data_IF_430759338760
#
_entry.id   IF_430759338760
#
_cell.length_a   1.000
_cell.length_b   1.000
_cell.length_c   1.000
_cell.angle_alpha   90.00
_cell.angle_beta   90.00
_cell.angle_gamma   90.00
#
_symmetry.space_group_name_H-M   'P 1'
#
loop_
_entity.id
_entity.type
_entity.pdbx_description
1 polymer ?
#
# COMPACT_ATOMS: atom_id res chain seq x y z
N UNK A 1 -8.15 -19.44 -19.45
CA UNK A 1 -6.76 -19.24 -20.51
C UNK A 1 -6.10 -18.16 -21.21
N UNK A 2 -6.68 -16.80 -20.90
CA UNK A 2 -5.78 -15.72 -20.74
C UNK A 2 -5.09 -14.92 -19.90
N UNK A 3 -5.14 -15.26 -18.31
CA UNK A 3 -4.53 -14.87 -17.59
C UNK A 3 -2.81 -15.21 -17.93
N UNK A 4 -1.92 -16.04 -18.58
CA UNK A 4 -0.65 -16.47 -18.76
C UNK A 4 -0.16 -15.22 -19.78
N UNK A 5 -0.82 -15.13 -20.86
CA UNK A 5 -0.46 -14.21 -21.95
C UNK A 5 0.10 -12.19 -21.40
N UNK A 6 -0.67 -12.05 -20.13
CA UNK A 6 -0.28 -10.84 -19.71
C UNK A 6 0.68 -10.34 -18.84
N UNK A 7 0.65 -11.22 -17.80
CA UNK A 7 2.06 -11.30 -17.09
C UNK A 7 3.26 -11.26 -17.36
N UNK A 8 4.03 -11.87 -18.73
CA UNK A 8 4.81 -12.25 -19.71
C UNK A 8 5.52 -10.81 -19.89
N UNK A 9 4.21 -10.20 -20.31
CA UNK A 9 4.77 -8.82 -21.20
C UNK A 9 4.86 -7.42 -20.46
N UNK A 10 4.72 -7.53 -19.18
CA UNK A 10 5.54 -6.45 -18.09
C UNK A 10 6.33 -6.70 -17.94
N UNK A 11 7.11 -8.03 -17.27
CA UNK A 11 8.57 -8.36 -17.10
C UNK A 11 8.98 -8.38 -18.52
N UNK A 12 8.94 -8.62 -19.64
CA UNK A 12 9.50 -8.29 -20.89
C UNK A 12 10.26 -6.70 -20.58
N UNK A 13 9.45 -5.66 -20.24
CA UNK A 13 9.73 -4.22 -20.59
C UNK A 13 10.68 -4.05 -19.25
N UNK A 14 10.79 -4.78 -18.47
CA UNK A 14 11.54 -4.62 -16.71
C UNK A 14 12.54 -5.10 -17.02
N UNK A 15 13.96 -4.31 -17.40
CA UNK A 15 15.31 -4.98 -17.77
C UNK A 15 15.65 -4.91 -15.78
N UNK A 16 15.01 -5.99 -15.26
CA UNK A 16 15.39 -6.38 -13.91
C UNK A 16 16.67 -7.37 -13.96
N UNK A 17 17.92 -7.29 -12.89
CA UNK A 17 18.52 -8.32 -12.54
C UNK A 17 18.24 -9.77 -12.83
N UNK A 18 19.07 -10.61 -13.01
CA UNK A 18 18.74 -12.12 -13.04
C UNK A 18 18.37 -12.31 -11.29
N UNK A 19 18.90 -11.57 -10.67
CA UNK A 19 18.94 -11.72 -8.79
C UNK A 19 17.23 -11.35 -8.45
N UNK A 20 16.40 -10.88 -9.33
CA UNK A 20 15.52 -10.41 -8.97
C UNK A 20 14.53 -11.13 -9.02
N UNK A 21 13.53 -12.19 -8.42
CA UNK A 21 12.07 -12.71 -8.59
C UNK A 21 11.00 -11.27 -8.29
N UNK A 22 10.40 -11.93 -9.03
CA UNK A 22 8.95 -11.03 -9.12
C UNK A 22 8.11 -11.57 -10.02
N UNK A 23 6.81 -11.78 -9.37
CA UNK A 23 5.21 -12.50 -9.68
C UNK A 23 4.62 -11.06 -8.99
N UNK A 24 3.30 -11.20 -10.36
CA UNK A 24 2.27 -10.69 -10.49
C UNK A 24 1.34 -11.26 -10.40
N UNK A 25 -0.35 -11.59 -9.50
CA UNK A 25 -1.18 -11.99 -9.04
C UNK A 25 -2.14 -11.16 -9.25
N UNK A 26 -3.01 -12.11 -9.95
CA UNK A 26 -4.65 -11.22 -10.38
C UNK A 26 -5.75 -11.88 -9.02
N UNK A 27 -5.56 -11.10 -7.95
CA UNK A 27 -6.42 -11.70 -6.67
C UNK A 27 -6.96 -10.24 -6.17
N UNK A 28 -8.21 -10.33 -5.29
CA UNK A 28 -8.54 -9.43 -4.45
C UNK A 28 -8.05 -9.65 -3.35
N UNK A 29 -7.25 -7.97 -3.14
CA UNK A 29 -6.49 -8.35 -1.97
C UNK A 29 -7.42 -8.09 -0.57
N UNK A 30 -8.58 -8.57 -0.44
CA UNK A 30 -9.56 -8.82 0.72
C UNK A 30 -9.36 -10.54 0.73
N UNK A 31 -9.01 -11.30 -0.05
CA UNK A 31 -8.93 -12.17 0.44
C UNK A 31 -7.72 -13.36 0.06
N UNK A 32 -6.60 -12.04 0.31
CA UNK A 32 -5.74 -12.65 0.65
C UNK A 32 -4.96 -13.68 1.63
N UNK A 33 -4.94 -15.10 1.08
CA UNK A 33 -4.47 -15.92 2.10
C UNK A 33 -3.42 -15.39 3.05
N UNK A 34 -3.26 -15.47 4.73
CA UNK A 34 -2.10 -14.69 5.41
C UNK A 34 -2.05 -16.46 6.21
N UNK A 35 -0.82 -17.05 5.19
CA UNK A 35 -0.45 -17.88 6.22
C UNK A 35 1.29 -17.72 6.37
N UNK A 36 2.17 -18.52 6.98
CA UNK A 36 3.59 -17.81 7.36
C UNK A 36 4.57 -17.85 5.38
N UNK A 37 3.39 -18.75 4.75
CA UNK A 37 4.47 -18.38 3.23
C UNK A 37 3.71 -17.56 2.72
N UNK A 38 2.85 -16.52 2.54
CA UNK A 38 2.03 -15.37 2.53
C UNK A 38 2.27 -13.70 3.48
N UNK A 39 3.09 -13.68 3.83
CA UNK A 39 3.54 -12.60 4.70
C UNK A 39 4.82 -11.63 4.75
N UNK A 40 4.93 -10.55 4.37
CA UNK A 40 5.69 -9.56 3.82
C UNK A 40 6.59 -8.82 5.35
N UNK A 41 7.96 -8.54 4.12
CA UNK A 41 8.89 -7.85 5.40
C UNK A 41 8.53 -6.04 5.21
N UNK A 42 7.91 -5.97 4.13
CA UNK A 42 8.08 -4.77 3.34
C UNK A 42 6.54 -4.73 2.75
N UNK A 43 5.61 -4.34 2.93
CA UNK A 43 4.14 -3.82 1.84
C UNK A 43 4.39 -2.21 1.51
N UNK A 44 4.24 -1.85 0.69
CA UNK A 44 4.07 -0.75 -0.25
C UNK A 44 3.11 -0.05 -0.86
N UNK A 45 2.16 1.14 -0.05
CA UNK A 45 0.79 1.24 -0.62
C UNK A 45 1.31 2.37 -0.97
N UNK A 46 0.78 2.68 -2.45
CA UNK A 46 0.64 4.40 -3.47
C UNK A 46 -0.43 4.01 -4.12
N UNK A 47 -1.94 4.70 -3.96
CA UNK A 47 -2.69 5.32 -4.64
C UNK A 47 -3.94 3.93 -4.57
N UNK A 48 -3.53 2.47 -4.01
CA UNK A 48 -3.98 1.80 -3.27
C UNK A 48 -5.31 2.12 -2.10
N UNK A 49 -5.10 2.62 -1.04
CA UNK A 49 -5.78 2.84 -0.15
C UNK A 49 -6.70 3.58 -0.38
N UNK A 50 -6.75 4.47 -1.44
CA UNK A 50 -7.51 5.63 -1.62
C UNK A 50 -8.43 5.29 -2.75
N UNK A 51 -8.27 4.10 -3.58
CA UNK A 51 -8.86 3.69 -4.45
C UNK A 51 -10.07 2.67 -3.66
N UNK A 52 -9.68 2.20 -2.33
CA UNK A 52 -10.79 1.61 -1.50
C UNK A 52 -11.68 2.43 -1.19
N UNK A 53 -13.11 1.62 -1.14
CA UNK A 53 -14.52 2.47 -0.54
C UNK A 53 -14.15 3.02 0.74
N UNK A 54 -14.34 4.05 1.61
CA UNK A 54 -13.80 4.52 3.07
C UNK A 54 -14.67 3.54 3.70
N UNK A 55 -15.91 2.76 3.58
CA UNK A 55 -16.27 1.87 4.65
C UNK A 55 -15.68 0.41 4.57
N UNK A 56 -14.53 0.48 3.52
CA UNK A 56 -13.76 -0.96 3.40
C UNK A 56 -12.40 -0.90 4.62
N UNK A 57 -12.08 0.31 4.96
CA UNK A 57 -10.90 0.57 5.03
C UNK A 57 -10.29 0.53 6.54
N UNK A 58 -11.42 -0.25 7.53
CA UNK A 58 -10.99 -1.22 8.26
C UNK A 58 -10.44 -2.68 8.26
N UNK A 59 -11.34 -2.50 6.52
CA UNK A 59 -10.89 -4.16 6.27
C UNK A 59 -9.70 -4.52 5.77
N UNK A 60 -9.06 -2.80 4.75
CA UNK A 60 -7.49 -2.78 4.58
C UNK A 60 -6.98 -2.78 5.93
N UNK A 61 -6.65 -1.98 6.70
CA UNK A 61 -5.85 -2.14 8.03
C UNK A 61 -5.93 -3.67 8.48
N UNK A 62 -6.99 -4.26 9.07
CA UNK A 62 -6.74 -5.90 9.24
C UNK A 62 -6.14 -6.46 8.62
N UNK A 63 -5.87 -6.15 7.18
CA UNK A 63 -5.50 -7.53 6.17
C UNK A 63 -4.10 -6.68 5.74
N UNK A 64 -3.39 -5.42 6.12
CA UNK A 64 -2.45 -4.88 6.34
C UNK A 64 -1.51 -5.87 7.24
N UNK A 65 -2.19 -5.96 8.56
CA UNK A 65 -1.63 -6.26 9.79
C UNK A 65 -1.34 -8.17 9.78
N UNK A 66 -2.21 -8.35 9.22
CA UNK A 66 -2.42 -10.22 8.72
C UNK A 66 -1.25 -10.48 7.75
N UNK A 67 -1.26 -9.41 6.33
CA UNK A 67 0.28 -9.42 5.68
C UNK A 67 1.51 -8.88 6.04
N UNK A 68 1.42 -8.17 6.71
CA UNK A 68 2.77 -7.75 7.25
C UNK A 68 3.46 -8.30 8.40
N UNK A 69 4.52 -9.05 8.57
CA UNK A 69 5.25 -9.83 9.79
C UNK A 69 5.22 -8.66 10.73
N UNK A 70 5.65 -9.47 12.03
CA UNK A 70 5.89 -8.55 13.18
C UNK A 70 7.57 -7.84 12.81
N UNK A 71 7.97 -7.08 13.39
CA UNK A 71 8.97 -6.06 12.78
C UNK A 71 8.99 -6.23 11.27
N UNK A 72 8.15 -5.77 10.21
CA UNK A 72 7.95 -5.68 9.09
C UNK A 72 7.28 -4.07 9.10
N UNK A 73 7.59 -3.62 7.92
CA UNK A 73 7.30 -2.31 7.39
C UNK A 73 5.99 -2.01 6.86
N UNK A 74 5.05 -1.28 7.01
CA UNK A 74 4.50 -0.81 5.98
C UNK A 74 4.66 0.25 5.39
N UNK A 75 5.07 0.80 4.22
CA UNK A 75 5.10 1.95 3.67
C UNK A 75 4.10 2.80 3.09
N UNK A 76 3.14 3.74 3.54
CA UNK A 76 2.32 4.50 3.12
C UNK A 76 2.21 6.14 2.12
N UNK A 77 2.32 5.94 0.60
CA UNK A 77 2.87 7.30 0.46
C UNK A 77 1.32 8.00 0.21
N UNK A 78 0.97 8.63 1.43
CA UNK A 78 -0.50 9.40 1.33
C UNK A 78 -0.88 10.36 0.24
N UNK A 79 -1.57 10.04 -0.37
CA UNK A 79 -1.62 10.99 -1.51
C UNK A 79 -3.32 10.58 -2.18
N UNK A 80 -4.26 11.46 -2.73
CA UNK A 80 -3.90 12.91 -2.95
C UNK A 80 -4.02 13.54 -1.51
N UNK A 81 -3.21 14.91 -0.95
CA UNK A 81 -3.57 14.96 0.42
C UNK A 81 -4.66 16.72 -0.47
N UNK A 82 -5.44 16.40 -0.99
CA UNK A 82 -6.57 17.49 -1.50
C UNK A 82 -7.89 18.14 -0.13
N UNK A 83 -8.35 19.26 -0.81
CA UNK A 83 -9.89 19.66 0.13
C UNK A 83 -10.68 18.08 0.15
N UNK A 84 -11.63 17.97 1.04
CA UNK A 84 -12.19 16.86 1.32
C UNK A 84 -13.29 16.80 0.15
N UNK A 85 -13.76 15.74 -0.13
CA UNK A 85 -14.78 15.62 -1.37
C UNK A 85 -15.30 14.61 -1.32
N UNK A 86 -16.82 14.43 -1.64
CA UNK A 86 -17.44 13.07 -1.13
C UNK A 86 -17.58 12.35 -2.35
N UNK A 87 -16.36 12.29 -3.26
CA UNK A 87 -16.52 11.58 -4.81
C UNK A 87 -15.32 10.64 -4.82
N UNK A 88 -15.30 9.86 -5.39
CA UNK A 88 -13.74 8.77 -5.26
C UNK A 88 -14.27 7.73 -6.85
N UNK A 89 -13.00 6.73 -7.24
CA UNK A 89 -11.66 7.16 -6.66
C UNK A 89 -11.07 8.15 -6.81
N UNK A 90 -10.20 8.72 -6.73
CA UNK A 90 -9.56 8.24 -4.72
C UNK A 90 -10.37 9.09 -4.30
N UNK A 91 -10.75 8.37 -3.32
CA UNK A 91 -11.72 9.13 -2.41
C UNK A 91 -10.67 9.94 -1.12
N UNK A 92 -11.01 10.79 -0.58
CA UNK A 92 -10.32 12.02 0.56
C UNK A 92 -9.70 11.32 1.06
N UNK A 93 -8.96 11.37 1.20
CA UNK A 93 -7.50 11.29 2.28
C UNK A 93 -6.74 12.15 3.28
N UNK A 94 -6.24 11.36 4.75
CA UNK A 94 -5.60 12.25 5.39
C UNK A 94 -4.73 11.21 6.10
N UNK A 95 -3.32 11.62 7.04
CA UNK A 95 -2.72 10.61 7.41
C UNK A 95 -3.63 10.17 8.81
N UNK A 96 -4.36 10.50 9.30
CA UNK A 96 -5.31 10.17 10.31
C UNK A 96 -5.99 9.20 9.95
N UNK A 97 -6.56 8.85 8.48
CA UNK A 97 -7.67 7.44 8.16
C UNK A 97 -6.49 6.48 7.84
N UNK A 98 -5.09 6.64 8.03
CA UNK A 98 -4.27 5.63 8.05
C UNK A 98 -4.24 5.33 9.55
N UNK A 99 -4.23 6.11 10.02
CA UNK A 99 -3.88 5.76 12.08
C UNK A 99 -5.12 5.04 12.45
N UNK A 100 -6.14 5.97 12.24
CA UNK A 100 -7.28 4.90 12.65
C UNK A 100 -7.98 3.65 12.14
N UNK A 101 -7.51 3.22 11.22
CA UNK A 101 -7.20 1.87 10.87
C UNK A 101 -6.47 0.89 10.91
N UNK A 102 -5.20 1.50 11.45
CA UNK A 102 -3.80 0.38 11.11
C UNK A 102 -3.97 -0.05 13.55
N UNK A 103 -4.66 0.76 14.25
CA UNK A 103 -4.31 1.13 15.52
C UNK A 103 -3.46 0.51 16.27
N UNK A 104 -3.80 0.09 17.67
CA UNK A 104 -2.76 0.04 18.17
C UNK A 104 -1.12 -0.90 17.94
N UNK A 105 -1.26 -2.15 16.92
CA UNK A 105 -0.42 -2.68 16.28
C UNK A 105 0.90 -2.41 15.73
N UNK A 106 0.99 -0.80 15.97
CA UNK A 106 1.96 0.13 14.15
C UNK A 106 2.67 0.74 15.20
N UNK A 107 3.71 1.01 14.88
CA UNK A 107 4.80 2.48 15.27
C UNK A 107 4.62 2.77 13.97
N UNK A 108 4.51 4.33 14.02
CA UNK A 108 5.09 5.45 12.89
C UNK A 108 6.46 5.76 13.50
N UNK A 109 7.25 5.02 12.10
CA UNK A 109 8.91 5.06 12.44
C UNK A 109 9.31 6.31 11.41
N UNK A 110 8.29 6.95 10.14
CA UNK A 110 9.02 7.90 9.55
C UNK A 110 7.34 8.95 9.52
N UNK A 111 8.01 10.07 9.36
CA UNK A 111 6.76 10.79 9.01
C UNK A 111 6.83 12.07 8.61
N UNK A 112 6.76 12.55 7.10
CA UNK A 112 7.92 13.50 6.05
C UNK A 112 7.05 13.77 4.63
N UNK A 113 7.40 14.73 4.32
CA UNK A 113 7.04 15.08 2.88
C UNK A 113 8.03 14.31 1.93
N UNK A 114 7.81 13.87 1.10
CA UNK A 114 8.71 13.08 -0.11
C UNK A 114 10.18 13.84 -0.39
N UNK A 115 11.26 13.48 -0.24
CA UNK A 115 12.04 14.67 -0.86
C UNK A 115 12.21 14.26 -2.56
N UNK A 116 11.65 13.18 -3.20
CA UNK A 116 11.58 13.39 -4.48
C UNK A 116 10.23 12.42 -4.74
N UNK A 117 9.34 13.95 -5.84
CA UNK A 117 8.26 13.69 -5.96
C UNK A 117 7.93 14.20 -7.24
N UNK A 118 6.92 13.72 -7.82
CA UNK A 118 6.38 14.31 -9.25
C UNK A 118 6.16 16.03 -8.93
N UNK A 119 6.34 17.03 -9.88
CA UNK A 119 5.92 17.90 -9.67
C UNK A 119 4.46 18.71 -9.43
N UNK A 120 3.44 17.50 -10.26
CA UNK A 120 1.89 17.90 -9.76
C UNK A 120 1.44 17.23 -8.76
N UNK A 121 2.82 16.62 -7.72
CA UNK A 121 2.20 16.01 -6.64
C UNK A 121 2.82 16.68 -5.51
N UNK A 122 3.98 17.42 -5.70
CA UNK A 122 4.51 18.22 -4.60
C UNK A 122 3.55 19.49 -3.59
N UNK A 123 3.90 18.85 -1.96
CA UNK A 123 2.85 19.66 -1.02
C UNK A 123 1.13 19.06 -1.49
N UNK A 124 1.37 17.66 -2.00
CA UNK A 124 -0.25 16.74 -1.98
C UNK A 124 0.46 15.83 -1.64
N UNK A 125 1.69 15.12 -0.92
CA UNK A 125 1.36 13.97 -0.54
C UNK A 125 2.41 13.97 0.62
N UNK A 126 2.36 12.50 1.43
CA UNK A 126 3.51 12.79 2.93
C UNK A 126 3.42 11.60 2.71
N UNK A 127 4.61 10.46 3.17
CA UNK A 127 6.06 9.79 3.11
C UNK A 127 5.86 9.54 4.65
N UNK A 128 4.82 8.27 4.76
CA UNK A 128 4.92 7.62 6.13
C UNK A 128 5.12 6.26 6.69
N UNK A 129 6.34 5.99 6.90
CA UNK A 129 6.41 4.52 7.79
C UNK A 129 5.98 3.95 8.51
N UNK A 130 5.27 2.46 8.58
CA UNK A 130 4.92 2.16 9.95
C UNK A 130 5.49 1.00 9.85
N UNK A 131 6.33 0.49 11.29
CA UNK A 131 6.86 -0.93 11.87
C UNK A 131 5.60 -1.62 12.40
N UNK A 132 5.43 -2.79 12.05
CA UNK A 132 4.65 -3.21 13.33
C UNK A 132 5.20 -4.33 14.24
N UNK A 133 4.62 -3.65 15.35
CA UNK A 133 4.27 -4.08 16.58
C UNK A 133 3.80 -5.46 16.94
N UNK A 134 4.90 -5.94 18.29
CA UNK A 134 3.66 -7.02 18.58
C UNK A 134 2.41 -7.08 18.86
#
# INVERSE_FOLDING_TARGET
MAQTHCHHSLLAKAALPDSVELSFEVKDFFTLATSDDNTFDLVYDYTFFVAIPPIRRKEWGRQMAALVKTGGYLITLVFPLDPPQDIGPPFFVRPAHYVDVLGGGWEKVIDRIPERSLETHKGRERLIVWKRTP
#
